data_IF_292914659464
#
_entry.id   IF_292914659464
#
_cell.length_a   1.000
_cell.length_b   1.000
_cell.length_c   1.000
_cell.angle_alpha   90.00
_cell.angle_beta   90.00
_cell.angle_gamma   90.00
#
_symmetry.space_group_name_H-M   'P 1'
#
loop_
_entity.id
_entity.type
_entity.pdbx_description
1 polymer ?
#
# COMPACT_ATOMS: atom_id res chain seq x y z
N UNK A 1 -10.92 31.05 2.97
CA UNK A 1 -9.91 30.10 3.27
C UNK A 1 -8.19 31.27 2.72
N UNK A 2 -7.71 31.71 3.80
CA UNK A 2 -6.40 32.08 3.41
C UNK A 2 -5.37 31.15 2.84
N UNK A 3 -4.46 31.94 1.97
CA UNK A 3 -3.27 31.27 1.43
C UNK A 3 -2.25 30.24 1.95
N UNK A 4 -2.26 31.19 3.33
CA UNK A 4 -1.26 30.68 4.00
C UNK A 4 -1.40 30.26 5.59
N UNK A 5 -3.02 29.78 5.63
CA UNK A 5 -3.53 29.21 6.98
C UNK A 5 -3.33 27.63 6.60
N UNK A 6 -3.22 26.52 7.50
CA UNK A 6 -4.03 25.39 6.98
C UNK A 6 -5.05 25.07 7.45
N UNK A 7 -5.42 24.07 5.94
CA UNK A 7 -6.69 23.74 5.87
C UNK A 7 -7.07 22.58 6.56
N UNK A 8 -6.64 21.95 7.51
CA UNK A 8 -7.17 20.90 8.14
C UNK A 8 -7.33 21.59 9.41
N UNK A 9 -8.38 20.83 9.62
CA UNK A 9 -9.32 20.89 11.14
C UNK A 9 -8.53 21.18 11.56
N UNK A 10 -8.63 21.54 13.50
CA UNK A 10 -8.12 21.11 15.00
C UNK A 10 -8.79 20.00 15.61
N UNK A 11 -7.79 19.39 15.82
CA UNK A 11 -8.53 18.11 16.69
C UNK A 11 -8.04 19.00 18.19
N UNK A 12 -9.13 17.91 19.07
CA UNK A 12 -8.92 17.98 20.36
C UNK A 12 -9.28 17.06 20.88
N UNK A 13 -8.46 16.30 21.76
CA UNK A 13 -8.77 15.00 22.49
C UNK A 13 -8.58 14.81 23.94
N UNK A 14 -10.12 14.50 24.25
CA UNK A 14 -10.65 15.06 25.56
C UNK A 14 -9.69 16.62 26.23
N UNK A 15 -10.30 17.60 25.48
CA UNK A 15 -10.48 19.28 25.89
C UNK A 15 -8.61 19.40 25.60
N UNK A 16 -7.89 18.81 25.03
CA UNK A 16 -6.70 19.28 24.49
C UNK A 16 -6.12 19.23 23.53
N UNK A 17 -5.01 20.62 22.64
CA UNK A 17 -5.21 19.95 21.14
C UNK A 17 -4.27 18.81 21.25
N UNK A 18 -4.59 18.37 19.74
CA UNK A 18 -3.98 17.03 19.24
C UNK A 18 -3.05 17.29 18.18
N UNK A 19 -1.68 17.29 17.82
CA UNK A 19 -1.27 17.86 17.08
C UNK A 19 -1.08 16.76 15.58
N UNK A 20 -0.85 15.46 16.06
CA UNK A 20 -0.89 14.14 15.34
C UNK A 20 -1.69 13.87 14.27
N UNK A 21 -1.79 12.75 13.49
CA UNK A 21 -2.47 12.29 12.63
C UNK A 21 -3.80 11.46 13.64
N UNK A 22 -5.20 11.45 13.29
CA UNK A 22 -6.32 10.54 13.94
C UNK A 22 -6.20 9.39 13.96
N UNK A 23 -5.37 8.73 12.65
CA UNK A 23 -5.04 7.26 12.77
C UNK A 23 -4.03 6.67 13.87
N UNK A 24 -3.64 7.72 14.52
CA UNK A 24 -2.74 7.03 16.08
C UNK A 24 -3.68 6.84 17.08
N UNK A 25 -4.87 7.35 17.30
CA UNK A 25 -5.62 6.91 18.22
C UNK A 25 -6.74 5.44 17.84
N UNK A 26 -6.57 4.87 18.54
CA UNK A 26 -7.51 3.53 18.77
C UNK A 26 -8.93 4.11 18.65
N UNK A 27 -9.52 3.16 17.35
CA UNK A 27 -10.98 3.69 17.29
C UNK A 27 -11.95 3.16 18.97
N UNK A 28 -11.46 1.85 18.94
CA UNK A 28 -11.70 1.30 20.58
C UNK A 28 -11.58 2.38 21.35
N UNK A 29 -10.97 2.87 21.73
CA UNK A 29 -11.06 3.81 23.11
C UNK A 29 -11.75 5.34 22.43
N UNK A 30 -12.60 5.53 21.72
CA UNK A 30 -13.31 6.60 21.03
C UNK A 30 -14.58 6.63 21.88
N UNK A 31 -15.15 7.21 22.88
CA UNK A 31 -16.36 7.03 22.85
C UNK A 31 -17.35 7.76 22.17
N UNK A 32 -16.87 9.31 21.66
CA UNK A 32 -17.50 10.49 20.72
C UNK A 32 -16.95 10.76 20.10
N UNK A 33 -17.24 11.37 18.80
CA UNK A 33 -16.41 12.53 17.73
C UNK A 33 -17.41 13.17 17.72
N UNK A 34 -17.37 14.74 17.73
CA UNK A 34 -17.87 15.97 17.67
C UNK A 34 -17.51 16.85 16.48
N UNK A 35 -18.36 17.16 15.85
CA UNK A 35 -17.44 18.27 14.22
C UNK A 35 -17.89 19.24 14.18
N UNK A 36 -17.07 20.11 14.98
CA UNK A 36 -17.76 21.95 14.62
C UNK A 36 -17.51 22.49 13.39
N UNK A 37 -18.52 22.63 12.96
CA UNK A 37 -18.45 23.35 11.11
C UNK A 37 -18.65 24.60 11.37
N UNK A 38 -19.33 24.90 12.22
CA UNK A 38 -19.78 26.73 11.94
C UNK A 38 -18.61 27.40 12.86
N UNK A 39 -18.83 29.31 12.45
CA UNK A 39 -17.85 29.98 13.36
C UNK A 39 -17.89 30.19 14.47
N UNK A 40 -19.63 29.76 15.04
CA UNK A 40 -19.80 30.37 16.51
C UNK A 40 -19.32 29.31 17.16
N UNK A 41 -19.54 28.03 16.94
CA UNK A 41 -19.10 27.02 17.96
C UNK A 41 -17.59 26.78 17.87
N UNK A 42 -16.55 27.03 16.54
CA UNK A 42 -15.27 27.29 16.53
C UNK A 42 -14.82 28.36 17.12
N UNK A 43 -15.70 29.59 17.57
CA UNK A 43 -15.02 30.71 18.11
C UNK A 43 -13.82 30.56 19.55
N UNK A 44 -14.49 29.64 20.32
CA UNK A 44 -14.14 29.19 21.17
C UNK A 44 -12.14 28.61 21.43
N UNK A 45 -11.79 28.34 19.95
CA UNK A 45 -10.27 27.49 19.62
C UNK A 45 -9.99 28.72 19.04
N UNK A 46 -10.53 29.87 18.60
CA UNK A 46 -10.10 31.16 18.01
C UNK A 46 -9.33 30.72 16.89
N UNK A 47 -8.33 31.91 16.31
CA UNK A 47 -8.07 31.64 15.06
C UNK A 47 -7.33 30.05 14.76
N UNK A 48 -7.26 29.02 15.26
CA UNK A 48 -6.79 27.41 15.14
C UNK A 48 -8.08 27.13 15.14
N UNK A 49 -9.24 27.25 15.10
CA UNK A 49 -10.38 26.62 14.99
C UNK A 49 -10.95 27.49 13.44
N UNK A 50 -10.39 27.83 12.53
CA UNK A 50 -10.99 28.20 11.68
C UNK A 50 -11.45 27.44 10.16
N UNK A 51 -10.54 26.55 10.38
CA UNK A 51 -11.03 25.54 9.19
C UNK A 51 -12.17 24.01 10.10
N UNK A 52 -12.50 24.73 10.89
CA UNK A 52 -13.46 23.67 11.96
C UNK A 52 -12.24 23.32 12.94
N UNK A 53 -13.46 22.07 13.66
CA UNK A 53 -12.86 21.68 14.93
C UNK A 53 -13.54 20.08 15.35
N UNK A 54 -12.36 19.41 15.00
CA UNK A 54 -12.90 17.76 15.88
C UNK A 54 -12.67 17.38 17.12
N UNK A 55 -13.35 17.32 18.09
CA UNK A 55 -13.61 16.70 19.16
C UNK A 55 -13.64 15.59 19.52
N UNK A 56 -12.70 14.46 20.08
CA UNK A 56 -12.63 12.93 20.46
C UNK A 56 -12.44 13.13 22.01
N UNK A 57 -13.93 12.17 22.06
CA UNK A 57 -13.82 12.08 23.89
C UNK A 57 -13.92 10.66 24.18
N UNK A 58 -12.83 10.41 25.01
CA UNK A 58 -12.09 8.67 24.94
C UNK A 58 -13.01 8.30 25.87
N UNK A 59 -13.22 7.47 26.36
CA UNK A 59 -13.49 6.45 27.29
C UNK A 59 -13.18 6.38 28.34
N UNK A 60 -14.46 6.36 29.57
CA UNK A 60 -14.04 5.95 30.70
C UNK A 60 -14.75 5.39 31.68
N UNK A 61 -14.29 5.34 32.88
CA UNK A 61 -14.87 4.43 33.75
C UNK A 61 -16.45 4.90 33.89
N UNK A 62 -17.56 4.12 34.03
CA UNK A 62 -18.97 4.90 34.04
C UNK A 62 -19.78 3.86 35.23
N UNK A 63 -19.19 2.67 34.82
CA UNK A 63 -19.66 1.63 36.08
C UNK A 63 -19.43 1.56 37.35
N UNK A 64 -20.02 1.12 38.85
CA UNK A 64 -19.67 0.90 39.96
C UNK A 64 -18.30 -0.90 39.74
N UNK A 65 -19.10 -1.77 39.07
CA UNK A 65 -18.46 -2.73 38.45
C UNK A 65 -17.25 -2.80 37.61
N UNK A 66 -15.64 -3.63 38.23
CA UNK A 66 -15.49 -3.21 36.99
C UNK A 66 -15.95 -4.27 36.33
N UNK A 67 -15.39 -3.93 34.77
CA UNK A 67 -15.69 -4.47 33.73
C UNK A 67 -14.32 -5.15 32.22
N UNK A 68 -14.39 -5.79 32.09
CA UNK A 68 -12.93 -6.54 31.31
C UNK A 68 -13.72 -7.13 30.34
N UNK A 69 -13.10 -6.06 29.03
CA UNK A 69 -13.69 -6.67 27.52
C UNK A 69 -12.59 -6.91 27.05
N UNK A 70 -12.39 -8.24 25.91
CA UNK A 70 -11.64 -8.63 25.24
C UNK A 70 -12.08 -8.65 23.87
N UNK A 71 -11.86 -7.93 22.72
CA UNK A 71 -12.07 -7.90 21.62
C UNK A 71 -11.07 -8.37 20.63
N UNK A 72 -11.45 -9.23 19.74
CA UNK A 72 -10.42 -9.54 19.01
C UNK A 72 -11.33 -9.38 17.24
N UNK A 73 -10.65 -8.93 16.62
CA UNK A 73 -11.04 -8.69 15.30
C UNK A 73 -9.95 -9.20 14.26
N UNK A 74 -10.53 -10.12 13.17
CA UNK A 74 -9.43 -11.00 12.22
C UNK A 74 -10.62 -10.21 10.72
N UNK A 75 -9.87 -10.01 9.96
CA UNK A 75 -10.46 -9.53 8.38
C UNK A 75 -8.89 -9.88 7.08
N UNK A 76 -9.45 -10.12 6.20
CA UNK A 76 -9.05 -10.37 4.75
C UNK A 76 -9.22 -8.87 3.89
N UNK A 77 -7.74 -8.27 3.29
CA UNK A 77 -7.78 -7.21 2.53
C UNK A 77 -7.53 -7.55 0.99
N UNK A 78 -8.53 -7.51 0.58
CA UNK A 78 -8.46 -7.93 -1.01
C UNK A 78 -8.31 -6.83 -1.94
N UNK A 79 -8.39 -6.62 -3.58
CA UNK A 79 -8.00 -5.48 -4.00
C UNK A 79 -10.03 -5.82 -4.19
N UNK A 80 -10.60 -4.26 -4.26
CA UNK A 80 -11.60 -4.16 -4.61
C UNK A 80 -11.99 -3.35 -5.83
N UNK A 81 -10.65 -2.95 -6.62
CA UNK A 81 -10.90 -1.91 -7.68
C UNK A 81 -10.82 -3.01 -8.59
N UNK A 82 -12.14 -2.88 -9.77
CA UNK A 82 -12.10 -3.33 -11.09
C UNK A 82 -11.11 -3.29 -12.14
N UNK A 83 -10.19 -4.10 -12.59
CA UNK A 83 -9.56 -3.85 -13.67
C UNK A 83 -10.25 -3.79 -14.92
N UNK A 84 -9.26 -2.92 -15.63
CA UNK A 84 -9.69 -2.32 -17.12
C UNK A 84 -9.85 -3.45 -17.92
N UNK A 85 -11.03 -3.41 -18.32
CA UNK A 85 -11.34 -4.43 -19.68
C UNK A 85 -10.17 -4.41 -20.87
N UNK A 86 -9.14 -5.50 -20.45
CA UNK A 86 -7.59 -5.05 -21.48
C UNK A 86 -7.31 -6.80 -22.09
N UNK A 87 -6.64 -6.36 -23.27
CA UNK A 87 -6.29 -7.38 -23.85
C UNK A 87 -4.99 -8.26 -22.31
N UNK A 88 -5.79 -9.54 -22.48
CA UNK A 88 -5.17 -10.27 -21.48
C UNK A 88 -4.65 -11.88 -22.02
N UNK A 89 -4.93 -11.93 -23.55
CA UNK A 89 -4.53 -13.10 -24.12
C UNK A 89 -2.76 -12.54 -24.94
N UNK A 90 -2.34 -13.23 -24.66
CA UNK A 90 -1.21 -13.01 -25.62
C UNK A 90 -1.02 -13.15 -26.87
N UNK A 91 -1.82 -14.12 -27.52
CA UNK A 91 -2.30 -14.58 -28.86
C UNK A 91 -3.07 -13.42 -29.57
N UNK A 92 -4.14 -12.32 -28.68
CA UNK A 92 -5.23 -11.44 -29.27
C UNK A 92 -3.89 -10.73 -29.14
N UNK A 93 -3.02 -10.37 -28.31
CA UNK A 93 -2.50 -9.04 -28.24
C UNK A 93 -1.33 -9.10 -29.54
N UNK A 94 -0.68 -10.20 -30.03
CA UNK A 94 0.24 -10.38 -30.90
C UNK A 94 -0.54 -9.81 -32.12
N UNK A 95 -2.05 -10.38 -32.45
CA UNK A 95 -2.95 -10.18 -33.33
C UNK A 95 -3.41 -8.37 -33.70
N UNK A 96 -3.73 -7.96 -32.65
CA UNK A 96 -3.62 -6.71 -32.70
C UNK A 96 -2.16 -5.33 -32.86
N UNK A 97 -1.58 -6.32 -32.39
CA UNK A 97 -0.04 -5.23 -32.52
C UNK A 97 0.06 -5.45 -34.06
N UNK A 98 0.18 -7.11 -34.43
CA UNK A 98 0.36 -7.51 -36.05
C UNK A 98 -0.49 -6.71 -36.92
N UNK A 99 -1.70 -6.31 -36.97
CA UNK A 99 -2.74 -5.79 -37.35
C UNK A 99 -2.54 -3.67 -37.81
N UNK A 100 -1.83 -3.55 -36.17
CA UNK A 100 -1.59 -1.81 -37.22
C UNK A 100 -0.47 -1.87 -37.89
N UNK A 101 0.85 -2.81 -37.90
CA UNK A 101 1.88 -2.74 -38.77
C UNK A 101 1.56 -3.22 -40.10
N UNK A 102 0.61 -4.63 -40.43
CA UNK A 102 -0.04 -5.01 -41.25
C UNK A 102 -0.79 -3.68 -42.24
N UNK A 103 -1.51 -2.86 -41.39
CA UNK A 103 -2.47 -1.78 -42.03
C UNK A 103 -1.11 -0.34 -42.17
N UNK A 104 -0.77 -0.30 -41.72
CA UNK A 104 0.96 0.68 -42.19
C UNK A 104 1.64 0.01 -43.50
N UNK A 105 2.12 -0.78 -43.39
CA UNK A 105 2.49 -1.70 -44.45
C UNK A 105 1.75 -1.92 -46.02
N UNK A 106 0.23 -2.26 -45.76
CA UNK A 106 -0.18 -2.15 -46.90
C UNK A 106 -0.50 -0.56 -47.61
N UNK A 107 -0.92 0.45 -46.49
CA UNK A 107 -0.96 1.95 -46.58
C UNK A 107 0.38 2.74 -47.71
N UNK A 108 1.81 1.86 -47.40
CA UNK A 108 2.93 1.92 -48.10
C UNK A 108 3.41 1.03 -49.02
N UNK A 109 2.23 -0.02 -49.79
CA UNK A 109 2.18 -0.49 -50.78
C UNK A 109 2.83 -2.51 -50.91
N UNK A 110 2.74 -2.17 -49.54
CA UNK A 110 3.23 -3.86 -49.04
C UNK A 110 1.89 -4.94 -49.71
N UNK A 111 1.73 -5.94 -50.24
CA UNK A 111 1.22 -7.07 -50.58
C UNK A 111 1.07 -8.53 -50.12
N UNK A 112 0.63 -9.31 -49.38
CA UNK A 112 0.68 -10.33 -49.52
C UNK A 112 1.72 -10.98 -48.83
N UNK A 113 2.40 -11.74 -49.06
CA UNK A 113 3.40 -12.89 -48.52
C UNK A 113 4.56 -11.64 -47.92
N UNK A 114 4.93 -10.66 -48.62
CA UNK A 114 5.51 -9.83 -48.79
C UNK A 114 5.34 -8.83 -47.48
N UNK A 115 4.28 -8.25 -47.44
CA UNK A 115 3.68 -7.60 -46.04
C UNK A 115 3.49 -8.66 -45.06
N UNK A 116 2.94 -9.40 -45.11
CA UNK A 116 3.19 -10.64 -43.73
C UNK A 116 4.49 -10.86 -43.33
N UNK A 117 5.29 -11.44 -43.79
CA UNK A 117 6.48 -11.67 -43.30
C UNK A 117 6.86 -10.36 -42.48
N UNK A 118 7.19 -8.87 -43.70
CA UNK A 118 7.89 -7.63 -43.32
C UNK A 118 6.80 -7.49 -42.28
N UNK A 119 5.33 -7.34 -41.44
CA UNK A 119 4.83 -7.21 -40.22
C UNK A 119 5.19 -7.77 -39.23
N UNK A 120 5.52 -9.35 -39.23
CA UNK A 120 5.75 -9.79 -38.28
C UNK A 120 7.19 -9.40 -37.69
N UNK A 121 7.98 -9.34 -38.65
CA UNK A 121 9.59 -8.81 -38.35
C UNK A 121 9.52 -7.85 -37.72
N UNK A 122 8.49 -6.63 -37.98
CA UNK A 122 8.59 -5.17 -37.07
C UNK A 122 7.97 -5.40 -36.12
N UNK A 123 6.80 -6.09 -35.72
CA UNK A 123 6.14 -6.62 -34.79
C UNK A 123 7.19 -6.88 -33.84
N UNK A 124 7.53 -8.00 -33.68
CA UNK A 124 8.38 -8.65 -32.83
C UNK A 124 9.59 -7.90 -32.74
N UNK A 125 10.11 -7.22 -33.58
CA UNK A 125 10.96 -6.58 -33.10
C UNK A 125 10.63 -5.31 -32.35
N UNK A 126 9.47 -4.65 -32.24
CA UNK A 126 9.07 -3.75 -31.46
C UNK A 126 9.09 -4.13 -30.19
N UNK A 127 7.79 -5.34 -29.96
CA UNK A 127 7.88 -5.90 -28.77
C UNK A 127 9.22 -6.38 -27.81
N UNK A 128 10.03 -7.05 -29.21
CA UNK A 128 11.28 -7.15 -28.17
C UNK A 128 11.01 -8.45 -27.45
N UNK A 129 10.00 -9.23 -27.79
CA UNK A 129 9.85 -10.29 -26.89
C UNK A 129 8.86 -11.04 -27.80
N UNK A 130 9.04 -12.76 -28.11
CA UNK A 130 8.52 -13.52 -28.50
C UNK A 130 8.49 -14.75 -27.46
N UNK A 131 7.39 -15.25 -27.46
CA UNK A 131 6.58 -16.14 -26.48
C UNK A 131 6.32 -17.31 -26.83
N UNK A 132 6.21 -17.13 -28.40
CA UNK A 132 5.44 -18.95 -28.83
C UNK A 132 6.72 -19.09 -29.83
N UNK A 133 6.60 -20.45 -29.75
CA UNK A 133 7.11 -20.98 -30.94
C UNK A 133 6.34 -21.60 -32.08
N UNK A 134 6.88 -21.53 -33.05
CA UNK A 134 6.12 -22.10 -34.23
C UNK A 134 6.92 -22.87 -34.99
N UNK A 135 6.29 -23.78 -35.70
CA UNK A 135 7.56 -24.73 -36.71
C UNK A 135 7.95 -23.83 -37.54
N UNK A 136 8.85 -24.43 -38.44
CA UNK A 136 10.53 -23.53 -39.01
C UNK A 136 9.49 -23.50 -40.83
N UNK A 137 10.24 -22.27 -40.80
CA UNK A 137 9.64 -21.44 -41.79
C UNK A 137 8.12 -20.91 -41.71
N UNK A 138 7.56 -20.79 -40.84
CA UNK A 138 6.13 -20.41 -40.53
C UNK A 138 6.39 -19.24 -39.99
N UNK A 139 5.34 -18.03 -39.92
CA UNK A 139 5.03 -16.56 -39.22
C UNK A 139 4.17 -17.15 -38.23
N UNK A 140 4.78 -16.10 -36.70
CA UNK A 140 3.78 -16.26 -35.90
C UNK A 140 2.54 -15.95 -36.09
N UNK A 141 2.17 -14.57 -36.75
CA UNK A 141 0.50 -14.62 -37.10
C UNK A 141 0.91 -14.66 -38.64
N UNK A 142 -0.45 -15.14 -39.17
CA UNK A 142 -0.84 -15.88 -40.47
C UNK A 142 -1.44 -14.65 -41.71
N UNK A 143 -1.74 -14.65 -42.38
CA UNK A 143 -2.39 -13.93 -43.63
C UNK A 143 -3.23 -13.37 -43.62
N UNK A 144 -4.06 -14.28 -42.42
CA UNK A 144 -5.33 -13.57 -41.77
C UNK A 144 -5.47 -12.97 -41.08
N UNK A 145 -4.14 -12.73 -40.40
CA UNK A 145 -4.32 -11.87 -39.01
C UNK A 145 -4.16 -12.54 -37.86
N UNK A 146 -4.00 -13.55 -38.28
CA UNK A 146 -4.52 -14.65 -36.65
C UNK A 146 -2.63 -15.46 -36.39
N UNK A 147 -3.22 -15.69 -35.06
CA UNK A 147 -2.12 -16.60 -34.41
C UNK A 147 -1.88 -17.90 -35.43
N UNK A 148 -1.02 -18.33 -35.64
CA UNK A 148 0.02 -19.42 -36.13
C UNK A 148 -1.28 -20.49 -35.48
N UNK A 149 -2.07 -21.19 -35.77
CA UNK A 149 -2.92 -22.52 -35.61
C UNK A 149 -2.29 -23.56 -34.53
N UNK A 150 -0.34 -23.63 -35.09
CA UNK A 150 0.89 -24.51 -34.52
C UNK A 150 1.12 -24.01 -33.28
N UNK A 151 0.80 -22.67 -33.20
CA UNK A 151 1.80 -21.79 -32.30
C UNK A 151 2.06 -22.63 -30.94
N UNK A 152 2.93 -22.66 -29.93
CA UNK A 152 2.66 -22.92 -28.77
C UNK A 152 3.61 -21.92 -27.84
N UNK A 153 2.51 -22.09 -27.03
CA UNK A 153 3.28 -20.60 -25.53
C UNK A 153 4.53 -21.76 -25.11
N UNK A 154 5.09 -20.63 -24.89
CA UNK A 154 6.91 -20.91 -24.50
C UNK A 154 7.83 -21.13 -25.63
N UNK A 155 9.16 -20.54 -25.35
CA UNK A 155 9.83 -20.37 -26.25
C UNK A 155 11.11 -20.95 -25.81
N UNK A 156 12.17 -21.73 -26.08
CA UNK A 156 13.41 -21.96 -25.24
C UNK A 156 14.58 -21.69 -26.71
N UNK A 157 15.67 -20.49 -25.65
CA UNK A 157 16.75 -20.12 -26.44
C UNK A 157 17.90 -20.53 -25.77
N UNK A 158 19.03 -20.28 -26.11
CA UNK A 158 20.61 -20.50 -25.39
C UNK A 158 21.51 -19.38 -25.91
N UNK A 159 21.64 -18.88 -24.55
CA UNK A 159 22.60 -17.77 -24.66
C UNK A 159 23.77 -18.18 -23.60
N UNK A 160 24.38 -17.45 -24.00
CA UNK A 160 26.18 -17.66 -23.39
C UNK A 160 25.91 -19.03 -22.33
N UNK A 161 25.74 -20.06 -22.97
CA UNK A 161 25.64 -21.53 -22.51
C UNK A 161 24.03 -21.97 -21.53
N UNK A 162 23.45 -20.80 -21.58
CA UNK A 162 22.36 -21.54 -20.52
C UNK A 162 21.01 -21.53 -21.61
N UNK A 163 19.93 -22.20 -21.11
CA UNK A 163 19.03 -22.50 -21.83
C UNK A 163 17.63 -21.62 -21.03
N UNK A 164 17.40 -20.62 -21.78
CA UNK A 164 16.13 -20.07 -21.15
C UNK A 164 14.73 -20.19 -21.49
N UNK A 165 14.35 -20.16 -20.49
CA UNK A 165 12.51 -19.96 -21.53
C UNK A 165 11.41 -19.08 -21.11
N UNK A 166 11.07 -18.29 -22.33
CA UNK A 166 10.18 -17.31 -22.62
C UNK A 166 8.74 -17.91 -22.17
N UNK A 167 8.01 -17.55 -21.64
CA UNK A 167 6.51 -17.40 -21.35
C UNK A 167 5.90 -15.97 -21.27
N UNK A 168 5.07 -16.01 -20.60
CA UNK A 168 3.68 -14.70 -19.72
C UNK A 168 3.98 -14.97 -18.40
N UNK A 169 3.69 -13.74 -17.09
CA UNK A 169 3.03 -14.02 -16.04
C UNK A 169 1.59 -13.39 -16.33
N UNK A 170 0.64 -13.38 -15.49
CA UNK A 170 -0.20 -12.19 -14.67
C UNK A 170 0.36 -11.70 -14.18
N UNK A 171 0.62 -10.16 -13.91
CA UNK A 171 0.86 -9.54 -13.58
C UNK A 171 0.08 -9.30 -12.35
N UNK A 172 -1.37 -9.07 -12.60
CA UNK A 172 -1.83 -8.67 -11.33
C UNK A 172 -2.02 -10.17 -10.18
N UNK A 173 -2.13 -11.23 -10.93
CA UNK A 173 -1.92 -12.49 -9.93
C UNK A 173 -0.33 -12.28 -9.28
N UNK A 174 0.49 -12.03 -9.68
CA UNK A 174 1.86 -12.00 -8.61
C UNK A 174 1.67 -10.66 -7.81
N UNK A 175 1.60 -9.35 -8.48
CA UNK A 175 1.46 -8.03 -7.69
C UNK A 175 0.45 -8.08 -6.30
N UNK A 176 -0.81 -8.48 -6.60
CA UNK A 176 -1.50 -8.84 -5.31
C UNK A 176 -2.16 -9.51 -4.73
N UNK A 177 -2.18 -9.56 -3.48
CA UNK A 177 -2.20 -11.46 -2.77
C UNK A 177 -2.91 -10.38 -2.06
N UNK A 178 -4.33 -11.81 -1.12
CA UNK A 178 -5.26 -11.35 -0.28
C UNK A 178 -4.38 -11.55 1.00
N UNK A 179 -4.39 -10.37 2.12
CA UNK A 179 -3.66 -9.74 3.12
C UNK A 179 -4.43 -10.49 4.25
N UNK A 180 -3.96 -10.29 5.47
CA UNK A 180 -4.42 -10.82 6.71
C UNK A 180 -4.65 -9.10 7.70
N UNK A 181 -5.88 -8.76 7.83
CA UNK A 181 -5.65 -7.86 9.46
C UNK A 181 -6.25 -8.68 10.13
N UNK A 182 -5.40 -8.35 11.18
CA UNK A 182 -5.26 -8.71 13.01
C UNK A 182 -5.53 -7.38 13.86
N UNK A 183 -6.59 -7.49 14.69
CA UNK A 183 -6.72 -6.63 15.57
C UNK A 183 -7.15 -7.21 17.38
N UNK A 184 -6.48 -6.77 17.81
CA UNK A 184 -6.40 -7.41 19.56
C UNK A 184 -6.85 -6.02 20.18
N UNK A 185 -7.97 -6.21 21.39
CA UNK A 185 -8.04 -4.77 22.57
C UNK A 185 -8.36 -5.25 24.11
N UNK A 186 -7.51 -5.48 24.90
CA UNK A 186 -7.98 -5.61 26.15
C UNK A 186 -8.28 -4.28 26.99
N UNK A 187 -9.33 -4.07 27.06
CA UNK A 187 -9.72 -3.31 27.81
C UNK A 187 -10.16 -2.91 29.68
N UNK A 188 -9.71 -2.56 30.51
CA UNK A 188 -10.59 -2.16 31.88
C UNK A 188 -11.27 -0.92 32.16
N UNK A 189 -12.17 -1.47 32.80
CA UNK A 189 -13.16 0.26 33.40
C UNK A 189 -13.86 -0.09 34.71
N UNK A 190 -13.78 1.31 35.13
CA UNK A 190 -14.79 0.86 36.37
C UNK A 190 -15.06 2.24 36.93
N UNK A 191 -15.59 2.36 37.96
CA UNK A 191 -15.19 3.91 38.82
C UNK A 191 -16.46 3.30 40.24
N UNK A 192 -15.85 4.02 41.19
CA UNK A 192 -16.73 4.62 42.45
C UNK A 192 -17.16 6.30 42.47
N UNK A 193 -17.67 6.08 43.91
CA UNK A 193 -18.30 7.73 43.94
C UNK A 193 -17.26 8.91 44.00
N UNK A 194 -15.78 8.04 43.94
CA UNK A 194 -14.68 9.17 44.06
C UNK A 194 -13.55 9.04 42.62
N UNK A 195 -13.74 7.88 42.35
CA UNK A 195 -12.76 7.53 41.42
C UNK A 195 -13.19 6.81 40.29
N UNK A 196 -12.64 6.97 38.99
CA UNK A 196 -12.58 6.36 37.98
C UNK A 196 -11.85 6.11 37.06
N UNK A 197 -11.43 4.24 36.56
CA UNK A 197 -10.74 4.59 35.34
C UNK A 197 -11.01 3.72 34.27
N UNK A 198 -10.09 4.11 33.30
CA UNK A 198 -10.43 3.08 31.95
C UNK A 198 -8.97 2.73 32.18
N UNK A 199 -8.06 1.71 31.03
CA UNK A 199 -7.26 1.29 30.83
C UNK A 199 -7.27 0.32 29.38
N UNK A 200 -6.33 0.52 28.55
CA UNK A 200 -6.94 -0.28 27.14
C UNK A 200 -5.32 -0.98 26.76
N UNK A 201 -4.96 -2.04 26.03
CA UNK A 201 -3.97 -2.29 25.64
C UNK A 201 -4.27 -2.93 23.77
N UNK A 202 -3.81 -2.72 23.54
CA UNK A 202 -4.37 -2.72 21.91
C UNK A 202 -3.23 -3.16 21.17
N UNK A 203 -3.25 -4.16 20.03
CA UNK A 203 -2.46 -4.52 18.71
C UNK A 203 -3.06 -5.00 17.98
N UNK A 204 -2.42 -4.30 16.82
CA UNK A 204 -2.92 -4.15 15.25
C UNK A 204 -1.55 -4.47 14.59
N UNK A 205 -2.33 -5.52 13.58
CA UNK A 205 -1.48 -5.28 12.21
C UNK A 205 -1.81 -5.70 10.94
N UNK A 206 -2.09 -5.20 9.68
CA UNK A 206 -2.63 -4.88 9.07
C UNK A 206 -1.60 -4.90 7.86
N UNK A 207 -1.58 -6.16 6.88
CA UNK A 207 -0.90 -6.44 6.09
C UNK A 207 -1.76 -6.13 4.47
N UNK A 208 -0.96 -5.25 3.78
CA UNK A 208 -1.41 -4.59 2.57
C UNK A 208 -1.37 -5.91 1.45
N UNK A 209 -2.41 -5.47 0.29
CA UNK A 209 -2.86 -6.58 -0.62
C UNK A 209 -1.37 -6.13 -1.53
N UNK A 210 -0.41 -5.33 -1.50
CA UNK A 210 0.96 -5.31 -2.27
C UNK A 210 1.89 -5.73 -1.46
N UNK A 211 2.79 -6.82 -1.90
CA UNK A 211 4.07 -7.27 -0.89
C UNK A 211 4.83 -5.82 -0.86
N UNK A 212 5.30 -5.96 0.75
CA UNK A 212 6.17 -4.87 1.31
C UNK A 212 5.43 -3.82 1.81
N UNK A 213 4.04 -4.06 1.94
CA UNK A 213 3.20 -3.15 2.30
C UNK A 213 2.27 -3.59 3.57
N UNK A 214 2.91 -2.59 5.15
CA UNK A 214 2.25 -3.24 6.57
C UNK A 214 1.94 -2.10 6.87
N UNK A 215 1.23 -2.46 7.77
CA UNK A 215 0.96 -1.28 9.38
C UNK A 215 0.87 -2.33 10.59
N UNK A 216 2.04 -1.67 11.60
CA UNK A 216 1.59 -2.27 12.62
C UNK A 216 1.90 -1.30 13.65
N UNK A 217 0.88 -1.72 15.03
CA UNK A 217 0.69 -0.17 16.10
C UNK A 217 0.39 -1.37 17.80
N UNK A 218 0.85 -0.50 18.58
CA UNK A 218 0.97 -1.05 19.72
C UNK A 218 0.45 -0.09 20.64
N UNK A 219 -0.99 -0.18 21.10
CA UNK A 219 -0.81 1.19 21.95
C UNK A 219 -1.46 0.66 23.49
N UNK A 220 -1.50 1.45 24.56
CA UNK A 220 -1.91 1.94 25.80
C UNK A 220 -2.20 2.87 26.25
N UNK A 221 -3.01 2.65 27.21
CA UNK A 221 -4.05 3.68 27.12
C UNK A 221 -4.45 3.44 28.55
N UNK A 222 -4.39 4.58 29.88
CA UNK A 222 -4.56 4.36 30.84
C UNK A 222 -5.04 6.16 31.40
N UNK A 223 -6.50 6.39 31.78
CA UNK A 223 -7.56 7.40 32.09
C UNK A 223 -8.05 7.24 33.10
N UNK A 224 -7.97 7.87 34.54
CA UNK A 224 -8.25 8.16 35.53
C UNK A 224 -8.52 9.25 36.38
N UNK A 225 -9.77 9.80 36.81
CA UNK A 225 -9.99 10.44 37.41
C UNK A 225 -10.23 10.29 39.03
N UNK A 226 -10.02 11.33 40.19
CA UNK A 226 -10.17 11.29 41.56
C UNK A 226 -10.80 12.51 42.02
N UNK A 227 -11.74 12.15 43.02
CA UNK A 227 -12.03 13.37 43.94
C UNK A 227 -11.82 13.19 44.98
N UNK A 228 -10.28 14.19 45.49
CA UNK A 228 -9.13 14.33 46.20
C UNK A 228 -10.11 14.59 47.39
N UNK A 229 -10.73 15.54 47.04
CA UNK A 229 -11.80 16.28 47.95
C UNK A 229 -12.71 16.88 47.69
N UNK A 230 -13.61 18.12 48.62
CA UNK A 230 -14.67 18.03 48.19
C UNK A 230 -14.90 18.95 46.53
N UNK A 231 -14.21 19.86 47.19
CA UNK A 231 -12.95 20.81 46.06
C UNK A 231 -12.27 20.66 45.32
N UNK A 232 -11.77 19.73 45.42
CA UNK A 232 -10.57 19.41 44.53
C UNK A 232 -10.74 17.48 43.99
N UNK A 233 -10.95 18.13 42.21
CA UNK A 233 -10.80 16.82 41.42
C UNK A 233 -9.46 16.75 40.69
N UNK A 234 -8.80 15.74 40.32
CA UNK A 234 -7.60 15.37 39.68
C UNK A 234 -7.62 14.27 38.48
N UNK A 235 -7.31 15.10 37.45
CA UNK A 235 -7.22 13.95 36.34
C UNK A 235 -5.97 13.53 35.57
N UNK A 236 -6.05 12.32 35.22
CA UNK A 236 -4.75 12.04 34.32
C UNK A 236 -5.28 11.25 32.99
N UNK A 237 -5.04 11.32 32.08
CA UNK A 237 -4.86 10.58 30.75
C UNK A 237 -3.76 10.69 29.81
N UNK A 238 -2.93 9.61 29.95
CA UNK A 238 -1.42 9.26 29.25
C UNK A 238 -2.02 8.06 28.28
N UNK A 239 -1.30 8.11 27.25
CA UNK A 239 -1.35 7.56 25.80
C UNK A 239 0.18 7.24 25.33
N UNK A 240 0.64 6.14 25.44
CA UNK A 240 1.69 5.53 24.56
C UNK A 240 1.24 5.04 23.17
N UNK A 241 1.96 5.27 22.32
CA UNK A 241 1.90 4.16 21.14
C UNK A 241 3.13 4.09 19.91
N UNK A 242 3.49 2.92 19.83
CA UNK A 242 4.29 2.63 19.05
C UNK A 242 3.75 2.11 17.42
N UNK A 243 4.26 2.69 16.38
CA UNK A 243 3.28 1.85 15.34
C UNK A 243 5.03 1.72 14.12
N UNK A 244 4.76 0.89 13.67
CA UNK A 244 5.46 0.58 12.10
C UNK A 244 4.91 0.52 11.11
N UNK A 245 5.12 1.29 10.27
CA UNK A 245 4.54 1.36 8.44
C UNK A 245 5.73 0.85 7.70
N UNK A 246 5.60 -0.17 7.00
CA UNK A 246 6.12 -0.54 5.95
C UNK A 246 5.37 -0.28 4.55
N UNK A 247 6.08 0.61 3.38
CA UNK A 247 5.62 1.03 2.38
C UNK A 247 6.32 0.44 1.10
N UNK A 248 5.55 0.01 -0.08
CA UNK A 248 5.81 -0.04 -0.97
C UNK A 248 6.82 0.89 -1.36
N UNK A 249 7.63 0.79 -2.00
CA UNK A 249 9.00 2.19 -2.69
C UNK A 249 8.11 2.81 -3.93
N UNK A 250 7.24 1.98 -4.46
CA UNK A 250 6.47 2.08 -5.51
C UNK A 250 5.28 2.24 -5.85
N UNK A 251 4.50 3.07 -4.71
CA UNK A 251 3.69 3.76 -4.90
C UNK A 251 3.51 4.91 -4.83
N UNK A 252 4.47 5.11 -5.93
CA UNK A 252 4.40 7.02 -6.53
C UNK A 252 3.38 7.27 -6.92
N UNK A 253 2.55 8.36 -6.59
CA UNK A 253 1.12 9.02 -7.56
C UNK A 253 1.03 9.13 -8.98
N UNK A 254 2.46 9.04 -9.23
CA UNK A 254 2.55 9.52 -10.68
C UNK A 254 1.77 8.11 -11.96
N UNK A 255 1.93 8.31 -12.84
CA UNK A 255 1.87 7.40 -14.01
C UNK A 255 2.98 7.34 -14.54
N UNK A 256 4.15 6.62 -13.86
CA UNK A 256 5.23 5.79 -14.56
C UNK A 256 5.62 4.81 -14.08
N UNK A 257 6.49 4.18 -14.61
CA UNK A 257 6.89 2.53 -14.65
C UNK A 257 7.63 2.38 -12.99
N UNK A 258 7.64 2.86 -12.06
CA UNK A 258 7.67 3.61 -10.97
C UNK A 258 6.42 2.83 -10.22
N UNK A 259 5.41 3.16 -11.11
CA UNK A 259 4.23 2.94 -9.99
C UNK A 259 3.55 1.40 -10.31
N UNK A 260 3.40 0.88 -9.56
CA UNK A 260 2.82 -0.73 -9.65
C UNK A 260 1.52 -0.87 -10.08
N UNK A 261 0.38 -0.08 -9.71
CA UNK A 261 -0.66 0.01 -10.32
C UNK A 261 -0.77 0.76 -11.56
N UNK A 262 0.27 1.81 -12.04
CA UNK A 262 -0.12 1.85 -13.56
C UNK A 262 0.56 0.70 -14.05
N UNK A 263 1.94 0.50 -13.86
CA UNK A 263 2.58 -0.52 -14.46
C UNK A 263 1.46 -1.98 -15.20
N UNK A 264 1.02 -2.35 -13.74
CA UNK A 264 0.11 -3.81 -13.86
C UNK A 264 -0.95 -3.46 -14.94
N UNK A 265 -1.33 -2.41 -15.05
CA UNK A 265 -2.19 -2.62 -15.58
C UNK A 265 -2.31 -1.87 -17.80
N UNK A 266 -0.63 -1.29 -17.54
CA UNK A 266 -0.21 -0.68 -19.02
C UNK A 266 1.08 -2.46 -19.53
N UNK A 267 1.47 -3.00 -18.46
CA UNK A 267 2.23 -3.85 -19.26
C UNK A 267 1.83 -4.72 -20.20
N UNK A 268 1.83 -5.37 -21.30
CA UNK A 268 1.24 -6.10 -22.23
C UNK A 268 1.23 -7.57 -21.60
N UNK A 269 0.43 -8.50 -22.06
CA UNK A 269 0.22 -9.77 -21.82
C UNK A 269 1.55 -11.03 -22.07
N UNK A 270 2.56 -10.09 -22.41
CA UNK A 270 3.42 -10.69 -23.22
C UNK A 270 4.78 -10.65 -22.54
N UNK A 271 4.87 -10.15 -21.45
CA UNK A 271 6.13 -10.31 -20.89
C UNK A 271 5.63 -10.72 -19.39
N UNK A 272 7.33 -11.53 -19.07
CA UNK A 272 7.16 -12.36 -17.81
C UNK A 272 7.40 -11.27 -16.61
N UNK A 273 7.43 -11.40 -15.56
CA UNK A 273 7.65 -11.24 -14.17
C UNK A 273 8.90 -11.84 -13.26
N UNK A 274 8.94 -13.31 -14.08
CA UNK A 274 10.15 -13.94 -13.89
C UNK A 274 11.11 -14.15 -14.35
N UNK A 275 12.53 -13.83 -14.70
CA UNK A 275 13.32 -15.00 -15.22
C UNK A 275 12.96 -16.57 -15.31
N UNK A 276 12.69 -16.88 -16.00
CA UNK A 276 12.75 -19.09 -16.48
C UNK A 276 14.15 -19.18 -17.08
N UNK A 277 14.51 -20.79 -16.45
CA UNK A 277 15.64 -21.30 -17.76
C UNK A 277 14.89 -22.82 -17.91
N UNK A 278 15.09 -23.49 -18.69
CA UNK A 278 14.83 -24.98 -18.52
C UNK A 278 15.97 -25.57 -18.07
N UNK A 279 15.57 -27.15 -17.47
CA UNK A 279 16.07 -28.00 -16.41
C UNK A 279 16.36 -28.86 -17.36
N UNK A 280 17.17 -29.47 -16.75
CA UNK A 280 18.05 -30.79 -17.30
C UNK A 280 16.66 -32.23 -17.42
N UNK A 281 15.75 -32.05 -16.84
CA UNK A 281 14.28 -32.60 -17.32
C UNK A 281 13.20 -32.34 -18.36
N UNK A 282 13.73 -30.93 -18.49
CA UNK A 282 12.78 -30.44 -19.90
C UNK A 282 12.25 -29.90 -19.42
N UNK A 283 11.56 -29.38 -17.90
CA UNK A 283 10.81 -28.42 -17.61
C UNK A 283 11.17 -27.78 -17.24
N UNK A 284 10.46 -25.89 -17.39
CA UNK A 284 10.90 -24.23 -17.49
C UNK A 284 10.64 -24.39 -15.82
N UNK A 285 11.72 -23.57 -15.58
CA UNK A 285 11.82 -22.98 -13.39
C UNK A 285 11.90 -21.51 -13.53
N UNK A 286 11.92 -21.04 -12.68
CA UNK A 286 12.02 -19.67 -12.38
C UNK A 286 13.22 -19.73 -11.87
N UNK A 287 14.61 -18.97 -12.41
CA UNK A 287 15.87 -18.97 -12.20
C UNK A 287 16.15 -18.22 -10.65
N UNK A 288 16.73 -18.18 -10.01
CA UNK A 288 17.24 -18.11 -8.63
C UNK A 288 18.54 -17.24 -8.82
N UNK A 289 18.86 -16.44 -7.97
CA UNK A 289 20.47 -15.50 -7.61
C UNK A 289 21.58 -16.60 -7.34
N UNK A 290 22.63 -15.75 -6.77
CA UNK A 290 23.65 -16.83 -5.89
C UNK A 290 23.37 -16.68 -4.36
N UNK A 291 21.83 -16.10 -4.06
CA UNK A 291 21.26 -16.25 -2.87
C UNK A 291 19.92 -16.84 -2.41
N UNK A 292 19.90 -17.64 -4.03
CA UNK A 292 18.37 -18.17 -3.88
C UNK A 292 16.88 -17.52 -4.29
N UNK A 293 17.18 -15.76 -4.31
CA UNK A 293 16.26 -15.10 -4.54
C UNK A 293 15.75 -15.55 -6.11
N UNK A 294 14.17 -15.25 -6.03
CA UNK A 294 13.92 -15.37 -7.90
C UNK A 294 14.46 -14.20 -8.38
N UNK A 295 15.04 -14.38 -9.40
CA UNK A 295 15.39 -13.23 -10.74
C UNK A 295 14.13 -12.52 -11.48
N UNK A 296 13.81 -11.73 -11.16
CA UNK A 296 12.85 -10.52 -11.95
C UNK A 296 13.25 -10.22 -13.46
N UNK A 297 12.57 -10.23 -14.30
CA UNK A 297 13.12 -9.83 -15.80
C UNK A 297 12.71 -8.43 -15.43
N UNK A 298 13.99 -7.63 -15.79
CA UNK A 298 13.83 -6.20 -16.22
C UNK A 298 13.64 -5.46 -17.36
N UNK A 299 13.45 -6.30 -18.23
CA UNK A 299 13.47 -6.40 -19.78
C UNK A 299 14.68 -5.54 -20.15
N UNK A 300 15.63 -5.37 -19.88
CA UNK A 300 17.36 -4.84 -20.63
C UNK A 300 18.08 -5.74 -21.20
N UNK A 301 18.57 -5.00 -22.79
CA UNK A 301 19.29 -5.72 -23.05
C UNK A 301 20.43 -6.34 -22.25
N UNK A 302 21.07 -5.73 -21.24
CA UNK A 302 22.00 -6.86 -20.23
C UNK A 302 21.61 -7.84 -19.19
N UNK A 303 19.96 -8.00 -19.36
CA UNK A 303 19.24 -8.75 -19.18
C UNK A 303 19.57 -10.35 -19.32
N UNK A 304 19.33 -11.22 -18.58
CA UNK A 304 19.30 -12.95 -18.82
C UNK A 304 18.96 -13.31 -20.52
N UNK A 305 17.91 -12.81 -20.97
CA UNK A 305 17.80 -12.75 -22.36
C UNK A 305 18.05 -12.30 -23.59
N UNK A 306 19.14 -11.38 -23.31
CA UNK A 306 19.67 -10.27 -23.91
C UNK A 306 19.05 -9.58 -25.21
N UNK A 307 17.67 -9.36 -24.70
CA UNK A 307 16.51 -8.70 -25.31
C UNK A 307 15.68 -7.70 -24.68
N UNK A 308 15.62 -6.05 -25.61
CA UNK A 308 14.87 -5.68 -25.05
C UNK A 308 13.41 -5.80 -24.82
N UNK A 309 12.19 -5.55 -23.77
CA UNK A 309 11.31 -5.35 -23.88
C UNK A 309 10.50 -3.68 -24.59
N UNK A 310 9.69 -3.86 -25.25
CA UNK A 310 9.35 -2.74 -25.91
C UNK A 310 8.58 -1.51 -24.69
N UNK A 311 8.09 -1.74 -23.64
CA UNK A 311 8.07 -1.33 -22.49
C UNK A 311 8.37 -1.46 -21.19
N UNK A 312 8.68 -0.26 -21.17
CA UNK A 312 9.87 -0.37 -19.54
C UNK A 312 11.08 -0.98 -19.81
N UNK A 313 11.64 -0.56 -20.02
CA UNK A 313 12.95 -1.43 -20.72
C UNK A 313 13.80 -1.69 -20.07
N UNK A 314 14.03 -0.87 -18.57
CA UNK A 314 14.96 -1.29 -17.32
C UNK A 314 13.68 -1.45 -16.10
N UNK A 315 12.82 -1.56 -16.09
CA UNK A 315 12.18 -1.59 -14.55
C UNK A 315 11.31 -2.96 -14.80
N UNK A 316 11.27 -3.51 -12.91
CA UNK A 316 10.18 -4.25 -12.61
C UNK A 316 9.77 -3.73 -11.44
N UNK A 317 8.95 -3.45 -10.96
CA UNK A 317 8.60 -2.87 -9.63
C UNK A 317 7.85 -3.67 -8.49
N UNK A 318 8.07 -5.23 -8.94
CA UNK A 318 8.00 -5.93 -8.46
C UNK A 318 9.19 -6.55 -7.66
N UNK A 319 10.32 -6.23 -8.63
CA UNK A 319 11.39 -7.00 -8.14
C UNK A 319 12.45 -5.63 -7.20
N UNK A 320 11.71 -4.48 -7.92
CA UNK A 320 12.60 -3.38 -6.74
C UNK A 320 11.80 -3.35 -5.38
N UNK A 321 10.27 -3.53 -5.52
CA UNK A 321 9.35 -3.99 -3.74
C UNK A 321 10.11 -4.77 -3.36
N UNK A 322 10.79 -6.08 -3.75
CA UNK A 322 11.52 -6.81 -3.15
C UNK A 322 12.81 -6.76 -2.48
N UNK A 323 13.12 -5.95 -3.05
CA UNK A 323 14.94 -5.49 -2.61
C UNK A 323 14.67 -3.95 -1.90
N UNK A 324 14.23 -3.19 -1.95
CA UNK A 324 14.23 -1.45 -1.59
C UNK A 324 12.76 -1.27 -0.08
N UNK A 325 13.31 -0.75 0.37
CA UNK A 325 12.66 -0.64 1.93
C UNK A 325 12.08 1.02 2.29
N UNK A 326 11.06 1.12 2.67
CA UNK A 326 10.99 2.05 3.02
C UNK A 326 10.32 2.05 4.19
N UNK A 327 10.73 2.28 5.21
CA UNK A 327 10.37 1.94 6.81
C UNK A 327 10.07 3.21 7.53
N UNK A 328 8.98 3.06 8.23
CA UNK A 328 8.51 4.43 9.32
C UNK A 328 8.33 4.07 10.37
N UNK A 329 8.94 4.06 11.75
CA UNK A 329 8.59 3.89 12.89
C UNK A 329 8.51 5.39 13.26
N UNK A 330 7.06 5.33 14.46
CA UNK A 330 6.73 5.99 15.13
C UNK A 330 6.18 6.27 16.71
N UNK A 331 7.08 6.61 17.71
CA UNK A 331 7.26 6.28 18.97
C UNK A 331 6.34 8.04 19.65
N UNK A 332 4.85 7.65 20.26
CA UNK A 332 4.44 8.82 20.81
C UNK A 332 4.24 8.53 22.55
N UNK A 333 4.35 9.95 22.82
CA UNK A 333 3.57 9.90 24.63
C UNK A 333 2.70 10.64 24.30
N UNK A 334 1.72 10.94 25.09
CA UNK A 334 0.81 11.93 25.13
C UNK A 334 0.19 11.40 26.26
N UNK A 335 0.23 13.21 27.55
CA UNK A 335 -0.02 12.94 28.60
C UNK A 335 -0.87 14.50 29.19
N UNK A 336 -2.16 13.96 29.73
CA UNK A 336 -2.71 15.53 29.81
C UNK A 336 -3.21 15.17 31.50
N UNK A 337 -3.07 16.09 31.78
CA UNK A 337 -3.26 16.25 33.60
C UNK A 337 -4.28 17.04 33.91
N UNK A 338 -5.43 17.25 34.44
CA UNK A 338 -6.44 18.62 34.98
C UNK A 338 -6.14 18.10 36.49
N UNK A 339 -7.11 19.11 36.83
CA UNK A 339 -7.32 19.78 37.90
C UNK A 339 -7.92 21.07 38.35
N UNK A 340 -9.41 20.23 38.75
CA UNK A 340 -10.63 21.01 38.94
C UNK A 340 -10.38 22.09 40.40
N UNK A 341 -10.66 22.70 40.71
CA UNK A 341 -10.55 23.75 41.88
C UNK A 341 -12.59 24.27 42.07
N UNK A 342 -12.64 23.71 42.72
CA UNK A 342 -13.96 24.63 43.70
C UNK A 342 -13.78 25.78 44.77
N UNK A 343 -13.57 26.72 44.70
CA UNK A 343 -13.00 27.69 45.95
C UNK A 343 -14.43 27.64 46.51
N UNK A 344 -15.47 28.08 45.72
CA UNK A 344 -16.89 28.77 46.22
C UNK A 344 -17.76 27.66 45.50
N UNK A 345 -19.24 27.58 45.49
CA UNK A 345 -20.44 27.57 44.47
C UNK A 345 -20.21 28.42 42.82
N UNK A 346 -19.69 29.33 43.19
CA UNK A 346 -19.61 30.44 41.79
C UNK A 346 -18.34 30.44 41.36
N UNK A 347 -17.50 30.53 42.04
CA UNK A 347 -15.38 30.32 41.79
C UNK A 347 -15.32 28.81 41.08
N UNK A 348 -14.82 29.01 40.43
CA UNK A 348 -13.85 27.62 40.29
C UNK A 348 -12.91 27.95 38.90
N UNK A 349 -11.85 27.01 39.24
CA UNK A 349 -10.92 26.93 38.75
C UNK A 349 -10.53 26.04 38.00
N UNK A 350 -10.40 25.36 36.71
CA UNK A 350 -10.08 24.32 35.63
C UNK A 350 -8.54 24.48 34.95
N UNK A 351 -7.51 23.71 35.20
CA UNK A 351 -6.74 23.96 34.98
C UNK A 351 -6.13 22.45 34.37
N UNK A 352 -5.61 22.74 32.87
CA UNK A 352 -5.39 21.09 31.80
C UNK A 352 -4.21 21.57 31.64
N UNK A 353 -3.10 20.49 31.30
CA UNK A 353 -1.80 20.49 31.33
C UNK A 353 -1.60 19.45 30.00
N UNK A 354 -1.34 19.31 29.09
CA UNK A 354 -0.70 18.46 28.09
C UNK A 354 0.64 18.54 27.97
N UNK A 355 1.17 17.27 27.55
CA UNK A 355 2.23 16.92 27.31
C UNK A 355 2.42 15.99 26.31
N UNK A 356 3.14 16.38 24.97
CA UNK A 356 3.33 15.05 23.31
C UNK A 356 4.55 15.11 23.74
N UNK A 357 5.49 13.99 23.53
CA UNK A 357 6.26 13.34 22.96
C UNK A 357 6.15 12.51 21.47
N UNK A 358 6.66 13.11 20.60
CA UNK A 358 6.58 12.20 19.33
C UNK A 358 8.17 12.14 18.61
N UNK A 359 8.43 11.27 18.41
CA UNK A 359 9.68 10.67 17.62
C UNK A 359 9.63 9.78 16.07
N UNK A 360 9.72 10.43 15.18
CA UNK A 360 9.67 9.58 14.06
C UNK A 360 10.93 9.26 13.20
N UNK A 361 10.96 7.79 13.29
CA UNK A 361 12.08 7.31 11.99
C UNK A 361 11.67 6.82 10.99
N UNK A 362 12.50 7.15 10.17
CA UNK A 362 12.53 7.13 8.73
C UNK A 362 13.83 5.94 8.28
N UNK A 363 14.01 4.96 8.03
CA UNK A 363 14.51 4.31 7.00
C UNK A 363 13.72 4.05 5.31
N UNK A 364 15.19 5.19 4.56
CA UNK A 364 15.06 4.91 3.32
C UNK A 364 16.08 3.65 2.53
N UNK A 365 15.72 2.35 1.68
CA UNK A 365 16.72 1.73 1.51
C UNK A 365 16.78 1.83 -0.10
N UNK A 366 17.41 2.14 -0.70
CA UNK A 366 17.34 2.01 -2.65
C UNK A 366 18.43 0.58 -2.95
N UNK A 367 18.67 -0.14 -3.18
CA UNK A 367 19.05 -1.31 -3.52
C UNK A 367 20.38 -0.79 -5.07
N UNK A 368 21.82 -1.15 -5.01
CA UNK A 368 22.61 -0.74 -6.30
C UNK A 368 22.35 -1.63 -6.87
N UNK A 369 21.84 -3.13 -7.15
CA UNK A 369 21.56 -3.69 -8.23
C UNK A 369 20.03 -3.17 -9.33
N UNK A 370 19.60 -2.19 -9.19
CA UNK A 370 18.56 -1.58 -10.32
C UNK A 370 19.31 -0.80 -11.25
#
# INVERSE_FOLDING_TARGET
>A
ASMYASTNPLVIVDGAPYPDNLSSIPTDDIESVTVLKDAASAALYGARGAAGVIIITTKSGKNRDAEITVDAKWGANTRAVQDYDVITDPGEYYEAYYAQFANYGAANGKTGADLNTWANNIMLKNLGYNIYTVPDGQQLIGTDGKLNPNATLGRTFTRNGKNYYMTNDDWNDVAYNTAMRQEYTLTARGASDRASFYTSLGYLKDDGVIDASSYERISARIKADYQAKSWLKLGVNAQYLHSKQESSPNLDASMSAGNLMYYTAMIAPIYPVYVRMMGDDGKPYIATDQYGHKMYDYGTLTGPYGITRGFSQSGNPLGSNMYNKNEQGLNQINGTFTADVTFTPWLKLNVTSNVVYSMLDQMIYTNSFE
#
